data_IF_742580530582
#
_entry.id   IF_742580530582
#
_cell.length_a   1.000
_cell.length_b   1.000
_cell.length_c   1.000
_cell.angle_alpha   90.00
_cell.angle_beta   90.00
_cell.angle_gamma   90.00
#
_symmetry.space_group_name_H-M   'P 1'
#
loop_
_entity.id
_entity.type
_entity.pdbx_description
1 polymer ?
#
# COMPACT_ATOMS: atom_id res chain seq x y z
N UNK A 1 -3.40 -9.61 -10.03
CA UNK A 1 -3.31 -9.38 -8.90
C UNK A 1 -3.18 -7.54 -8.84
N UNK A 2 -3.63 -6.94 -7.80
CA UNK A 2 -3.99 -5.45 -7.83
C UNK A 2 -3.19 -5.25 -6.61
N UNK A 3 -2.71 -4.08 -6.17
CA UNK A 3 -1.76 -3.64 -5.11
C UNK A 3 -1.79 -2.48 -4.68
N UNK A 4 -1.82 -1.69 -3.68
CA UNK A 4 -1.90 -0.43 -2.58
C UNK A 4 -0.93 -0.47 -2.02
N UNK A 5 -0.24 0.63 -2.46
CA UNK A 5 0.96 1.31 -1.92
C UNK A 5 0.51 2.35 -0.71
N UNK A 6 1.30 2.39 -0.07
CA UNK A 6 0.84 3.37 0.75
C UNK A 6 2.12 4.03 1.81
N UNK A 7 2.73 5.31 0.73
CA UNK A 7 3.78 6.10 1.64
C UNK A 7 3.95 6.16 3.02
N UNK A 8 4.96 6.32 2.99
CA UNK A 8 5.20 6.96 4.65
C UNK A 8 3.96 6.67 5.49
N UNK A 9 4.37 4.89 5.45
CA UNK A 9 3.08 4.40 6.24
C UNK A 9 3.99 4.45 7.89
N UNK A 10 4.96 4.20 7.74
CA UNK A 10 5.86 3.59 9.30
C UNK A 10 5.92 5.11 9.77
N UNK A 11 5.56 6.48 9.40
CA UNK A 11 5.59 7.68 10.43
C UNK A 11 4.59 7.37 11.44
N UNK A 12 3.21 6.60 10.46
CA UNK A 12 2.31 6.49 12.05
C UNK A 12 2.75 5.64 13.33
N UNK A 13 1.62 6.13 14.07
CA UNK A 13 1.83 5.70 15.01
C UNK A 13 1.57 3.78 15.41
N UNK A 14 2.01 3.24 16.76
CA UNK A 14 1.69 2.15 16.66
C UNK A 14 0.34 1.83 16.65
N UNK A 15 -0.44 2.15 17.35
CA UNK A 15 -1.82 2.41 17.77
C UNK A 15 -2.56 2.71 16.38
N UNK A 16 -2.28 3.46 15.39
CA UNK A 16 -2.85 4.10 14.01
C UNK A 16 -2.59 3.39 13.27
N UNK A 17 -1.63 2.20 12.83
CA UNK A 17 -1.07 1.03 12.51
C UNK A 17 -2.22 0.04 12.72
N UNK A 18 -2.21 -0.49 14.19
CA UNK A 18 -3.22 -1.28 14.50
C UNK A 18 -4.66 -1.28 14.23
N UNK A 19 -4.96 0.41 13.90
CA UNK A 19 -6.71 0.77 13.85
C UNK A 19 -6.64 0.79 12.60
N UNK A 20 -5.77 1.33 11.38
CA UNK A 20 -5.87 0.71 10.20
C UNK A 20 -6.09 -0.57 9.70
N UNK A 21 -5.23 -1.24 10.08
CA UNK A 21 -5.34 -2.59 10.04
C UNK A 21 -6.97 -3.26 9.67
N UNK A 22 -7.48 -3.06 11.57
CA UNK A 22 -8.71 -3.17 11.62
C UNK A 22 -10.00 -2.32 10.79
N UNK A 23 -9.52 -1.46 10.18
CA UNK A 23 -10.19 -0.54 9.41
C UNK A 23 -10.64 -1.11 8.05
N UNK A 24 -9.18 -1.62 7.61
CA UNK A 24 -9.15 -2.20 6.14
C UNK A 24 -9.71 -3.58 6.30
N UNK A 25 -10.15 -4.55 7.07
CA UNK A 25 -10.12 -5.93 6.90
C UNK A 25 -11.68 -5.63 7.13
N UNK A 26 -12.66 -4.73 7.37
CA UNK A 26 -14.18 -4.48 7.36
C UNK A 26 -14.98 -4.64 6.13
N UNK A 27 -13.79 -4.24 5.28
CA UNK A 27 -14.52 -4.04 4.07
C UNK A 27 -14.88 -5.22 3.49
N UNK A 28 -16.19 -5.56 2.42
CA UNK A 28 -16.41 -7.04 1.72
C UNK A 28 -16.12 -6.37 0.51
N UNK A 29 -15.66 -5.74 -0.14
CA UNK A 29 -15.65 -4.93 -1.52
C UNK A 29 -13.78 -5.48 -1.99
N UNK A 30 -12.97 -5.57 -0.75
CA UNK A 30 -11.86 -6.04 -1.30
C UNK A 30 -11.54 -7.14 -0.45
N UNK A 31 -10.70 -7.95 -0.27
CA UNK A 31 -9.55 -8.72 0.83
C UNK A 31 -8.30 -8.49 0.63
N UNK A 32 -7.52 -8.37 1.28
CA UNK A 32 -5.66 -8.19 1.44
C UNK A 32 -5.83 -9.87 1.67
N UNK A 33 -5.34 -10.08 1.30
CA UNK A 33 -4.26 -11.36 0.84
C UNK A 33 -2.40 -11.12 1.44
N UNK A 34 -2.01 -10.01 1.41
CA UNK A 34 -0.56 -10.07 1.92
C UNK A 34 -0.36 -8.75 1.99
N UNK A 35 0.41 -8.60 3.31
CA UNK A 35 1.20 -7.19 3.42
C UNK A 35 2.44 -7.19 3.17
N UNK A 36 3.27 -6.25 2.58
CA UNK A 36 4.50 -5.88 2.88
C UNK A 36 4.94 -4.66 3.42
N UNK A 37 5.94 -4.42 4.28
CA UNK A 37 6.80 -3.17 4.74
C UNK A 37 7.86 -3.12 3.79
N UNK A 38 8.32 -1.95 3.57
CA UNK A 38 9.26 -1.33 2.99
C UNK A 38 10.42 -0.28 3.92
N UNK A 39 11.18 -0.82 4.76
CA UNK A 39 11.60 -0.21 5.87
C UNK A 39 12.53 1.38 5.15
N UNK A 40 13.14 1.15 4.58
CA UNK A 40 13.91 1.90 3.79
C UNK A 40 12.91 3.32 2.94
N UNK A 41 11.77 2.66 2.56
CA UNK A 41 11.29 3.80 1.91
C UNK A 41 10.10 4.28 2.89
N UNK A 42 10.03 3.56 4.14
CA UNK A 42 8.58 3.98 5.33
C UNK A 42 7.37 3.59 4.79
N UNK A 43 7.28 2.41 3.60
CA UNK A 43 5.70 2.06 2.94
C UNK A 43 4.94 1.02 3.32
N UNK A 44 4.50 1.14 3.19
CA UNK A 44 3.01 -0.48 3.86
C UNK A 44 2.82 -0.50 1.93
N UNK A 45 2.79 -1.87 1.20
CA UNK A 45 1.97 -2.73 0.24
C UNK A 45 0.85 -3.58 0.80
N UNK A 46 0.02 -3.59 -0.13
CA UNK A 46 -1.35 -4.28 0.39
C UNK A 46 -1.29 -4.53 -1.13
N UNK A 47 -1.20 -6.36 -0.76
CA UNK A 47 -1.74 -7.39 -1.52
C UNK A 47 -2.98 -7.71 -1.44
N UNK A 48 -4.15 -7.41 -2.96
CA UNK A 48 -5.18 -8.03 -2.86
C UNK A 48 -5.59 -8.87 -3.76
N UNK A 49 -6.47 -9.66 -3.28
CA UNK A 49 -6.89 -10.65 -4.35
C UNK A 49 -7.72 -10.05 -5.69
N UNK A 50 -7.70 -11.05 -6.71
CA UNK A 50 -7.42 -10.63 -8.27
C UNK A 50 -9.13 -10.13 -8.09
N UNK A 51 -10.48 -10.91 -7.25
CA UNK A 51 -12.16 -10.48 -7.32
C UNK A 51 -11.44 -8.80 -6.95
N UNK A 52 -10.88 -8.33 -6.33
CA UNK A 52 -10.91 -7.13 -5.11
C UNK A 52 -10.81 -5.83 -6.01
N UNK A 53 -11.75 -5.04 -5.50
CA UNK A 53 -11.66 -3.47 -6.09
C UNK A 53 -10.69 -2.56 -5.58
N UNK A 54 -9.19 -2.50 -6.33
CA UNK A 54 -8.79 -1.90 -5.88
C UNK A 54 -8.71 -0.40 -5.58
N UNK A 55 -9.32 0.13 -6.52
CA UNK A 55 -10.47 1.51 -6.21
C UNK A 55 -10.90 1.75 -4.91
N UNK A 56 -11.60 1.19 -4.45
CA UNK A 56 -12.15 1.24 -3.35
C UNK A 56 -11.26 1.13 -1.86
N UNK A 57 -10.36 -0.51 -2.10
CA UNK A 57 -9.37 -0.43 -1.41
C UNK A 57 -8.92 1.28 -1.33
N UNK A 58 -7.84 2.04 -2.11
CA UNK A 58 -7.29 3.15 -2.45
C UNK A 58 -8.04 4.23 -1.56
N UNK A 59 -9.68 4.15 -1.79
CA UNK A 59 -10.57 5.34 -2.02
C UNK A 59 -10.44 5.15 -0.22
N UNK A 60 -10.53 3.59 0.54
CA UNK A 60 -10.88 3.57 2.26
C UNK A 60 -9.67 3.74 2.73
N UNK A 61 -8.33 3.75 2.37
CA UNK A 61 -6.84 3.82 3.10
C UNK A 61 -6.38 5.80 2.80
N UNK A 62 -7.11 6.34 2.04
CA UNK A 62 -6.95 7.58 1.68
C UNK A 62 -7.90 8.33 3.03
N UNK A 63 -9.04 7.44 2.78
CA UNK A 63 -10.73 8.43 3.80
C UNK A 63 -9.44 7.65 5.42
N UNK A 64 -8.81 6.63 5.50
CA UNK A 64 -8.59 6.42 7.00
C UNK A 64 -7.52 7.27 7.53
N UNK A 65 -6.60 7.95 6.78
CA UNK A 65 -5.67 8.63 6.46
C UNK A 65 -5.74 10.26 6.00
N UNK A 66 -6.76 10.28 5.75
CA UNK A 66 -7.29 12.30 5.22
C UNK A 66 -6.38 13.20 6.15
N UNK A 67 -6.05 13.11 7.25
CA UNK A 67 -5.65 14.10 7.98
C UNK A 67 -4.30 13.56 8.16
N UNK A 68 -3.32 12.82 7.53
CA UNK A 68 -2.01 12.86 7.17
C UNK A 68 -1.45 13.48 6.00
N UNK A 69 -0.99 14.71 5.70
CA UNK A 69 -1.25 15.03 4.61
C UNK A 69 0.33 14.39 4.19
N UNK A 70 1.30 14.09 5.15
CA UNK A 70 2.82 13.17 4.59
C UNK A 70 2.37 11.48 3.94
N UNK A 71 1.06 11.14 4.17
CA UNK A 71 0.98 9.87 3.71
C UNK A 71 0.43 9.45 2.03
N UNK A 72 0.71 8.52 1.28
CA UNK A 72 0.41 9.26 -0.30
C UNK A 72 -0.21 7.31 -0.25
N UNK A 73 -1.33 7.80 -1.17
CA UNK A 73 -1.72 6.34 -1.48
C UNK A 73 -1.86 5.99 -2.73
N UNK A 74 -1.42 5.05 -3.27
CA UNK A 74 -1.57 4.66 -4.87
C UNK A 74 -2.01 3.09 -5.34
N UNK A 75 -2.80 3.13 -6.53
CA UNK A 75 -2.65 1.89 -6.97
C UNK A 75 -1.28 1.88 -8.12
N UNK A 76 -0.48 0.52 -7.59
CA UNK A 76 0.50 0.43 -8.81
C UNK A 76 0.24 -1.27 -9.21
N UNK A 77 0.98 -1.83 -10.04
CA UNK A 77 0.63 -2.71 -10.91
C UNK A 77 1.10 -4.13 -10.65
N UNK A 78 3.06 -4.02 -10.44
CA UNK A 78 3.78 -4.98 -10.19
C UNK A 78 4.57 -4.21 -8.98
N UNK A 79 5.64 -5.20 -8.18
CA UNK A 79 6.39 -4.80 -7.75
C UNK A 79 7.74 -6.28 -8.56
N UNK A 80 8.98 -5.37 -8.41
CA UNK A 80 10.00 -6.26 -8.94
C UNK A 80 10.92 -6.23 -8.29
N UNK A 81 11.52 -7.53 -7.63
CA UNK A 81 12.99 -7.18 -7.11
C UNK A 81 14.31 -7.80 -7.83
N UNK A 82 15.28 -6.77 -8.00
CA UNK A 82 16.38 -7.16 -8.83
C UNK A 82 17.44 -6.67 -8.10
N UNK A 83 18.48 -7.42 -8.36
CA UNK A 83 20.07 -6.58 -7.71
C UNK A 83 19.89 -5.83 -6.63
N UNK A 84 19.37 -6.14 -5.87
CA UNK A 84 19.05 -5.39 -4.01
C UNK A 84 18.19 -4.16 -4.12
N UNK A 85 17.33 -4.21 -5.20
CA UNK A 85 16.54 -2.81 -5.75
C UNK A 85 15.09 -3.30 -5.58
N UNK A 86 13.86 -2.63 -5.37
CA UNK A 86 12.44 -3.31 -5.36
C UNK A 86 12.36 -1.90 -6.60
N UNK A 87 11.77 -2.46 -7.40
CA UNK A 87 11.31 -1.38 -8.52
C UNK A 87 9.76 -1.22 -8.36
N UNK A 88 8.82 0.01 -8.04
CA UNK A 88 7.51 -0.05 -7.97
C UNK A 88 6.55 0.35 -9.42
N UNK A 89 6.02 0.03 -10.14
CA UNK A 89 4.98 0.16 -11.00
C UNK A 89 3.97 0.75 -11.05
N UNK A 90 3.79 1.90 -11.76
CA UNK A 90 2.35 2.33 -11.76
C UNK A 90 1.92 2.87 -13.14
N UNK A 91 0.99 2.39 -13.40
CA UNK A 91 0.17 2.53 -15.20
C UNK A 91 1.37 2.04 -15.94
N UNK A 92 2.07 1.10 -15.65
CA UNK A 92 2.76 -0.04 -16.45
C UNK A 92 4.33 1.17 -16.81
N UNK A 93 4.61 1.92 -15.82
CA UNK A 93 5.92 2.76 -16.13
C UNK A 93 6.36 2.85 -14.31
N UNK A 94 8.04 3.23 -14.77
CA UNK A 94 8.74 2.94 -13.10
C UNK A 94 8.11 4.33 -12.19
N UNK A 95 7.56 3.74 -11.34
CA UNK A 95 7.16 5.16 -10.49
C UNK A 95 8.16 5.09 -9.41
N UNK A 96 8.59 4.19 -8.03
CA UNK A 96 9.73 4.30 -7.48
C UNK A 96 10.86 2.90 -7.20
N UNK A 97 12.14 3.56 -7.30
CA UNK A 97 12.91 2.31 -6.92
C UNK A 97 13.28 2.90 -5.15
N UNK A 98 13.98 1.59 -5.07
CA UNK A 98 14.48 1.46 -3.30
C UNK A 98 15.45 0.63 -3.35
N UNK A 99 16.67 1.33 -3.03
CA UNK A 99 17.23 0.17 -2.67
C UNK A 99 17.39 -0.99 -1.25
N UNK A 100 17.85 -1.86 -1.41
CA UNK A 100 17.58 -2.59 -0.20
C UNK A 100 19.20 -3.39 0.51
#
# INVERSE_FOLDING_TARGET
>A
MKYVYIGNYLLTTREEKLEFIKYMHVFKKFKIINQKIILNDNSLILELSDDSSGQIAKKSAQLFFKKKEEIQVYIIDKIILRNKEIEIYKNNKLFKKIDI
#
